data_IF_610218692016
#
_entry.id   IF_610218692016
#
_cell.length_a   1.000
_cell.length_b   1.000
_cell.length_c   1.000
_cell.angle_alpha   90.00
_cell.angle_beta   90.00
_cell.angle_gamma   90.00
#
_symmetry.space_group_name_H-M   'P 1'
#
loop_
_entity.id
_entity.type
_entity.pdbx_description
1 polymer ?
#
# COMPACT_ATOMS: atom_id res chain seq x y z
N UNK A 1 9.76 -16.72 -32.31
CA UNK A 1 8.68 -16.96 -31.75
C UNK A 1 8.33 -15.41 -31.22
N UNK A 2 7.51 -14.61 -31.51
CA UNK A 2 7.01 -13.35 -31.33
C UNK A 2 7.02 -13.50 -29.91
N UNK A 3 7.16 -12.74 -28.63
CA UNK A 3 6.92 -13.00 -27.54
C UNK A 3 5.50 -12.38 -27.02
N UNK A 4 4.84 -13.30 -26.48
CA UNK A 4 3.14 -13.18 -25.87
C UNK A 4 3.18 -11.81 -25.61
N UNK A 5 1.95 -11.09 -25.77
CA UNK A 5 1.70 -9.83 -25.84
C UNK A 5 1.59 -9.80 -24.41
N UNK A 6 0.74 -10.49 -23.42
CA UNK A 6 0.46 -10.27 -22.52
C UNK A 6 1.88 -10.61 -21.26
N UNK A 7 2.60 -11.10 -21.65
CA UNK A 7 3.88 -11.85 -21.05
C UNK A 7 4.93 -10.20 -21.10
N UNK A 8 5.00 -9.75 -22.52
CA UNK A 8 5.53 -8.54 -23.00
C UNK A 8 4.60 -7.32 -21.93
N UNK A 9 3.55 -7.23 -22.23
CA UNK A 9 3.10 -6.09 -21.37
C UNK A 9 3.38 -6.05 -20.24
N UNK A 10 3.18 -7.66 -19.14
CA UNK A 10 3.33 -7.42 -17.68
C UNK A 10 4.95 -7.11 -17.24
N UNK A 11 6.17 -7.63 -18.59
CA UNK A 11 7.69 -7.33 -18.23
C UNK A 11 7.91 -6.14 -18.53
N UNK A 12 7.13 -5.06 -19.16
CA UNK A 12 7.08 -3.28 -19.40
C UNK A 12 6.89 -3.01 -18.36
N UNK A 13 5.62 -3.12 -17.45
CA UNK A 13 4.80 -2.61 -16.88
C UNK A 13 6.06 -2.51 -15.04
N UNK A 14 6.24 -4.20 -15.01
CA UNK A 14 7.33 -4.55 -14.22
C UNK A 14 8.41 -3.35 -14.46
N UNK A 15 9.25 -3.95 -15.11
CA UNK A 15 10.34 -2.83 -15.43
C UNK A 15 10.39 -1.57 -15.11
N UNK A 16 9.44 -0.85 -15.59
CA UNK A 16 9.05 0.62 -15.57
C UNK A 16 8.83 0.75 -13.81
N UNK A 17 8.03 0.31 -13.40
CA UNK A 17 7.69 0.21 -12.11
C UNK A 17 8.62 0.27 -11.02
N UNK A 18 10.10 -0.89 -11.22
CA UNK A 18 10.80 -1.24 -10.50
C UNK A 18 12.24 -0.04 -11.20
N UNK A 19 12.03 0.65 -12.15
CA UNK A 19 13.22 1.72 -12.71
C UNK A 19 12.72 2.69 -12.13
N UNK A 20 11.21 3.02 -11.84
CA UNK A 20 11.09 4.30 -11.04
C UNK A 20 10.41 4.16 -9.20
N UNK A 21 11.19 2.74 -8.60
CA UNK A 21 10.44 2.79 -7.30
C UNK A 21 11.57 3.54 -6.40
N UNK A 22 10.56 3.75 -5.26
CA UNK A 22 11.03 5.18 -4.66
C UNK A 22 11.19 4.55 -2.47
N UNK A 23 11.37 3.28 -2.88
CA UNK A 23 11.53 2.51 -1.74
C UNK A 23 12.55 3.08 -0.74
N UNK A 24 14.02 2.88 -1.31
CA UNK A 24 15.25 3.94 -0.77
C UNK A 24 14.99 5.56 -0.08
N UNK A 25 14.19 6.28 -1.29
CA UNK A 25 13.94 7.55 -0.94
C UNK A 25 12.46 7.63 0.54
N UNK A 26 11.81 6.82 0.68
CA UNK A 26 10.84 6.65 1.54
C UNK A 26 11.15 5.80 2.78
N UNK A 27 12.72 5.15 2.84
CA UNK A 27 12.92 4.46 3.70
C UNK A 27 14.26 5.85 4.49
N UNK A 28 14.35 6.79 3.83
CA UNK A 28 15.54 7.87 4.14
C UNK A 28 14.71 8.71 5.00
N UNK A 29 13.45 9.58 4.35
CA UNK A 29 12.76 10.51 4.78
C UNK A 29 11.79 10.10 5.98
N UNK A 30 11.24 8.48 5.69
CA UNK A 30 10.79 8.31 7.13
C UNK A 30 11.44 7.66 8.39
N UNK A 31 12.64 7.14 8.15
CA UNK A 31 13.54 7.11 9.14
C UNK A 31 13.37 5.40 9.18
N UNK A 32 12.69 4.82 8.35
CA UNK A 32 12.15 3.47 8.65
C UNK A 32 11.44 2.61 7.46
N UNK A 33 11.96 1.63 6.84
CA UNK A 33 11.17 0.86 5.94
C UNK A 33 9.72 0.63 6.03
N UNK A 34 8.35 0.46 4.77
CA UNK A 34 7.23 0.11 5.05
C UNK A 34 6.65 -0.85 4.48
N UNK A 35 8.09 -1.88 4.44
CA UNK A 35 7.66 -3.35 3.74
C UNK A 35 7.02 -4.17 4.70
N UNK A 36 6.97 -5.65 4.25
CA UNK A 36 6.62 -6.22 5.16
C UNK A 36 4.88 -5.88 6.07
N UNK A 37 3.95 -5.21 5.52
CA UNK A 37 2.35 -5.16 5.28
C UNK A 37 2.38 -3.71 6.05
N UNK A 38 3.59 -3.08 7.11
CA UNK A 38 3.74 -1.86 7.49
C UNK A 38 3.13 -0.70 6.99
N UNK A 39 3.55 -0.60 5.80
CA UNK A 39 3.08 0.46 4.57
C UNK A 39 1.15 0.32 4.75
N UNK A 40 0.81 -1.11 4.20
CA UNK A 40 -0.76 -1.30 4.00
C UNK A 40 -1.13 -0.90 5.04
N UNK A 41 -0.58 -1.25 6.37
CA UNK A 41 -1.56 -1.09 7.69
C UNK A 41 -1.49 0.21 7.87
N UNK A 42 -0.77 0.83 7.89
CA UNK A 42 -0.42 2.64 8.00
C UNK A 42 -1.37 3.41 7.21
N UNK A 43 -1.96 2.73 5.69
CA UNK A 43 -2.24 3.75 5.09
C UNK A 43 -3.78 3.32 4.49
N UNK A 44 -4.02 1.79 5.63
CA UNK A 44 -5.37 1.76 6.17
C UNK A 44 -6.11 2.46 7.17
N UNK A 45 -4.97 2.79 7.97
CA UNK A 45 -5.61 4.03 9.43
C UNK A 45 -6.20 5.46 8.56
N UNK A 46 -5.55 5.98 7.22
CA UNK A 46 -5.63 7.30 6.99
C UNK A 46 -7.35 7.48 6.78
N UNK A 47 -8.11 6.65 6.90
CA UNK A 47 -9.97 6.85 6.94
C UNK A 47 -9.95 6.75 8.32
N UNK A 48 -9.33 6.32 9.24
CA UNK A 48 -10.00 6.33 10.40
C UNK A 48 -9.27 5.08 11.43
N UNK A 49 -9.55 5.13 12.93
CA UNK A 49 -9.31 3.58 13.65
C UNK A 49 -9.92 2.43 12.99
N UNK A 50 -8.71 1.32 13.05
CA UNK A 50 -8.97 -0.07 13.08
C UNK A 50 -9.08 -1.05 14.10
N UNK A 51 -9.33 -1.96 14.30
CA UNK A 51 -9.16 -3.15 15.64
C UNK A 51 -7.94 -4.04 14.94
N UNK A 52 -7.23 -4.30 15.92
CA UNK A 52 -6.51 -5.30 15.34
C UNK A 52 -7.16 -6.86 14.60
N UNK A 53 -8.38 -6.81 14.41
CA UNK A 53 -8.95 -8.00 14.06
C UNK A 53 -9.10 -7.25 12.10
N UNK A 54 -9.68 -6.13 12.25
CA UNK A 54 -10.03 -5.45 11.32
C UNK A 54 -9.11 -5.39 10.22
N UNK A 55 -7.85 -5.26 11.05
CA UNK A 55 -6.32 -4.62 9.96
C UNK A 55 -6.12 -6.34 9.92
N UNK A 56 -6.00 -7.23 10.78
CA UNK A 56 -5.40 -8.81 10.11
C UNK A 56 -6.66 -8.80 8.84
N UNK A 57 -7.77 -9.09 9.57
CA UNK A 57 -8.80 -9.54 7.76
C UNK A 57 -8.61 -8.42 6.85
N UNK A 58 -8.63 -7.45 6.76
CA UNK A 58 -8.60 -6.94 5.40
C UNK A 58 -6.82 -6.97 4.86
N UNK A 59 -5.92 -7.15 5.65
CA UNK A 59 -4.76 -7.43 4.93
C UNK A 59 -4.52 -9.40 5.02
N UNK A 60 -5.52 -10.01 5.06
CA UNK A 60 -4.96 -11.51 5.04
C UNK A 60 -4.46 -11.96 5.76
N UNK A 61 -3.91 -11.19 7.59
CA UNK A 61 -3.04 -11.70 8.14
C UNK A 61 -3.38 -12.97 9.27
N UNK A 62 -2.79 -13.51 9.82
CA UNK A 62 -2.98 -14.13 11.12
C UNK A 62 -2.53 -12.68 12.06
N UNK A 63 -3.84 -13.10 13.27
CA UNK A 63 -3.45 -12.17 14.72
C UNK A 63 -2.09 -11.55 14.91
N UNK A 64 -1.04 -12.76 15.21
CA UNK A 64 0.07 -12.67 15.66
C UNK A 64 1.11 -11.72 14.60
N UNK A 65 0.58 -12.10 13.74
CA UNK A 65 1.55 -10.99 12.79
C UNK A 65 1.01 -9.37 12.45
N UNK A 66 -0.69 -9.14 12.17
CA UNK A 66 -0.76 -8.13 12.54
C UNK A 66 -0.46 -7.11 13.82
N UNK A 67 -0.47 -7.93 14.97
CA UNK A 67 0.32 -7.44 16.38
C UNK A 67 1.54 -7.08 16.19
N UNK A 68 2.24 -7.94 15.82
CA UNK A 68 3.43 -7.67 15.19
C UNK A 68 3.84 -6.22 14.94
N UNK A 69 3.08 -6.21 13.03
CA UNK A 69 3.28 -4.96 12.78
C UNK A 69 2.60 -3.71 13.61
N UNK A 70 1.73 -3.90 14.10
CA UNK A 70 1.09 -3.08 14.66
C UNK A 70 2.74 -2.44 15.58
N UNK A 71 2.62 -3.05 16.72
CA UNK A 71 4.16 -3.15 17.82
C UNK A 71 5.21 -2.32 16.80
N UNK A 72 5.61 -2.91 15.66
CA UNK A 72 6.80 -2.07 15.01
C UNK A 72 6.23 -0.21 14.56
N UNK A 73 4.52 -0.24 13.93
CA UNK A 73 4.36 0.86 14.04
C UNK A 73 4.61 2.15 15.31
N UNK A 74 3.89 1.07 16.33
CA UNK A 74 3.29 1.95 17.38
C UNK A 74 5.25 2.18 18.30
N UNK A 75 6.16 1.68 18.07
CA UNK A 75 7.54 1.41 18.22
C UNK A 75 8.26 3.15 17.87
N UNK A 76 7.65 2.96 15.95
CA UNK A 76 8.43 3.97 15.52
C UNK A 76 7.06 5.38 16.03
N UNK A 77 6.59 5.55 16.85
CA UNK A 77 5.22 6.60 17.43
C UNK A 77 3.96 7.03 16.34
N UNK A 78 4.01 5.89 15.26
CA UNK A 78 3.48 6.09 14.44
C UNK A 78 1.84 6.20 14.10
N UNK A 79 1.58 4.99 15.16
CA UNK A 79 0.40 4.61 15.82
C UNK A 79 0.22 4.85 16.94
N UNK A 80 -0.96 4.50 17.55
CA UNK A 80 -1.15 4.87 18.89
C UNK A 80 -2.61 3.29 19.18
N UNK A 81 -2.11 2.53 20.33
CA UNK A 81 -3.65 1.84 21.24
C UNK A 81 -4.47 2.85 21.25
N UNK A 82 -5.90 2.76 21.49
CA UNK A 82 -6.82 3.17 22.31
C UNK A 82 -7.77 2.26 22.86
N UNK A 83 -8.41 2.08 23.55
CA UNK A 83 -9.78 1.44 24.38
C UNK A 83 -10.89 1.74 23.08
N UNK A 84 -11.26 0.83 23.07
CA UNK A 84 -12.93 1.03 22.10
C UNK A 84 -14.02 1.54 22.90
N UNK A 85 -14.58 2.44 22.36
CA UNK A 85 -15.55 3.21 22.72
C UNK A 85 -16.85 2.23 23.23
N UNK A 86 -17.09 1.59 22.36
CA UNK A 86 -18.15 0.59 23.12
C UNK A 86 -18.18 -0.57 23.84
N UNK A 87 -16.55 -0.94 23.86
CA UNK A 87 -15.82 -1.41 24.48
C UNK A 87 -14.72 -1.87 25.21
N UNK A 88 -13.97 -2.05 25.95
CA UNK A 88 -13.06 -1.91 26.66
C UNK A 88 -12.22 -2.37 26.27
N UNK A 89 -12.62 -4.00 26.41
CA UNK A 89 -11.68 -4.91 25.99
C UNK A 89 -10.84 -4.99 24.96
N UNK A 90 -11.67 -4.37 24.19
CA UNK A 90 -11.04 -4.14 22.43
C UNK A 90 -10.36 -2.94 22.45
N UNK A 91 -9.23 -3.00 21.74
CA UNK A 91 -8.05 -1.78 21.12
C UNK A 91 -8.50 -1.36 19.26
N UNK A 92 -8.61 -0.26 19.61
CA UNK A 92 -8.45 0.83 18.00
C UNK A 92 -7.01 1.16 18.17
N UNK A 93 -6.72 0.29 16.88
CA UNK A 93 -5.11 1.30 15.90
C UNK A 93 -5.52 2.85 15.52
N UNK A 94 -5.08 3.87 15.66
CA UNK A 94 -4.98 5.07 15.33
C UNK A 94 -3.48 5.86 14.86
N UNK A 95 -4.01 6.49 13.65
CA UNK A 95 -2.70 7.43 13.82
C UNK A 95 -2.51 8.59 14.47
N UNK A 96 -1.30 8.40 15.01
CA UNK A 96 -0.59 9.31 15.50
C UNK A 96 -0.52 10.98 14.61
N UNK A 97 -0.17 11.95 15.39
CA UNK A 97 0.17 13.00 14.46
C UNK A 97 1.53 12.37 13.35
N UNK A 98 2.61 12.35 14.32
CA UNK A 98 3.76 11.61 13.48
C UNK A 98 3.35 10.54 12.38
N UNK A 99 2.26 9.47 12.36
CA UNK A 99 1.15 8.53 11.71
C UNK A 99 1.06 9.59 10.28
N UNK A 100 0.08 10.80 10.50
CA UNK A 100 -0.57 10.98 9.59
C UNK A 100 0.59 12.21 8.88
N UNK A 101 1.59 12.81 9.61
CA UNK A 101 2.93 13.42 8.60
C UNK A 101 3.53 12.42 8.19
N UNK A 102 3.76 11.27 8.36
CA UNK A 102 4.36 9.69 7.78
C UNK A 102 3.62 9.56 6.19
N UNK A 103 2.53 9.41 6.36
CA UNK A 103 1.53 9.17 5.28
C UNK A 103 1.70 10.28 4.20
N UNK A 104 1.23 11.86 4.62
CA UNK A 104 1.69 12.95 3.70
C UNK A 104 3.01 12.42 3.23
N UNK A 105 4.13 12.81 3.71
CA UNK A 105 5.28 12.68 3.81
C UNK A 105 5.57 11.22 2.11
N UNK A 106 5.00 9.93 2.65
CA UNK A 106 5.19 9.50 1.45
C UNK A 106 4.42 9.18 0.45
N UNK A 107 3.46 10.22 0.46
CA UNK A 107 2.16 11.10 -0.97
C UNK A 107 3.26 11.78 -1.22
N UNK A 108 3.55 12.80 -0.94
CA UNK A 108 4.42 13.76 -1.43
C UNK A 108 5.33 13.07 -1.95
N UNK A 109 6.12 11.60 -1.88
CA UNK A 109 7.05 10.93 -2.87
C UNK A 109 6.78 10.36 -3.70
N UNK A 110 5.52 9.39 -2.85
CA UNK A 110 5.12 8.52 -4.32
C UNK A 110 4.53 8.56 -5.27
N UNK A 111 3.71 10.19 -5.18
CA UNK A 111 2.62 11.07 -6.41
C UNK A 111 3.52 11.56 -7.39
N UNK A 112 4.81 11.72 -7.13
CA UNK A 112 5.95 12.19 -7.82
C UNK A 112 5.87 11.52 -9.44
N UNK A 113 5.01 11.96 -10.32
CA UNK A 113 5.31 10.99 -11.69
C UNK A 113 6.48 11.28 -12.30
N UNK A 114 7.07 10.11 -13.11
CA UNK A 114 8.31 10.15 -13.63
C UNK A 114 8.29 11.06 -14.76
N UNK A 115 9.31 11.59 -14.71
CA UNK A 115 9.28 12.63 -16.04
C UNK A 115 8.90 11.94 -17.38
N UNK A 116 8.92 10.41 -17.58
CA UNK A 116 8.81 9.58 -19.18
C UNK A 116 6.87 9.93 -18.66
N UNK A 117 6.15 9.70 -18.32
CA UNK A 117 4.72 9.57 -18.23
C UNK A 117 4.13 11.23 -18.32
N UNK A 118 4.99 12.35 -17.83
CA UNK A 118 5.09 13.51 -18.02
C UNK A 118 4.86 14.37 -19.23
N UNK A 119 6.03 13.28 -20.28
CA UNK A 119 6.35 13.64 -21.21
C UNK A 119 5.07 12.97 -22.54
N UNK A 120 4.61 12.41 -21.71
CA UNK A 120 3.62 11.94 -22.99
C UNK A 120 2.42 12.68 -23.83
N UNK A 121 1.91 12.38 -24.80
CA UNK A 121 1.22 13.21 -25.36
C UNK A 121 -0.16 12.86 -24.72
N UNK A 122 -1.10 13.96 -24.70
CA UNK A 122 -2.47 14.07 -24.34
C UNK A 122 -3.39 12.66 -23.90
N UNK A 123 -3.39 12.62 -25.49
CA UNK A 123 -4.30 11.26 -26.03
C UNK A 123 -3.62 9.82 -25.12
N UNK A 124 -2.09 9.82 -25.32
CA UNK A 124 -1.31 8.23 -24.62
C UNK A 124 -1.75 8.95 -23.39
N UNK A 125 -1.55 9.54 -22.79
CA UNK A 125 -1.95 10.01 -21.25
C UNK A 125 -3.77 9.08 -20.83
N UNK A 126 -3.73 9.81 -21.90
CA UNK A 126 -5.49 9.01 -21.57
C UNK A 126 -5.96 7.25 -21.86
N UNK A 127 -5.00 7.10 -22.67
CA UNK A 127 -5.32 5.63 -23.28
C UNK A 127 -4.70 4.95 -22.23
N UNK A 128 -3.51 5.98 -21.33
CA UNK A 128 -3.02 4.29 -20.42
C UNK A 128 -3.74 4.49 -19.33
N UNK A 129 -3.99 5.96 -18.79
CA UNK A 129 -5.20 5.90 -17.92
C UNK A 129 -6.68 5.17 -18.09
N UNK A 130 -6.97 4.92 -18.97
CA UNK A 130 -8.06 4.00 -19.53
C UNK A 130 -8.05 2.64 -18.95
N UNK A 131 -6.10 2.35 -19.69
CA UNK A 131 -5.85 0.73 -19.86
C UNK A 131 -5.90 0.28 -17.99
N UNK A 132 -5.25 1.39 -17.32
CA UNK A 132 -4.53 1.33 -16.06
C UNK A 132 -5.87 0.97 -15.29
N UNK A 133 -7.30 1.99 -15.57
CA UNK A 133 -7.69 2.08 -14.97
C UNK A 133 -9.16 0.33 -15.40
N UNK A 134 -9.15 -0.18 -16.03
CA UNK A 134 -9.69 -1.22 -16.52
C UNK A 134 -9.36 -2.70 -16.38
N UNK A 135 -7.60 -2.44 -16.17
CA UNK A 135 -6.95 -3.79 -15.10
C UNK A 135 -7.14 -3.00 -13.61
N UNK A 136 -7.41 -2.03 -13.30
CA UNK A 136 -7.73 -2.39 -11.63
C UNK A 136 -9.18 -2.24 -11.29
N UNK A 137 -9.92 -2.18 -12.26
CA UNK A 137 -11.46 -2.79 -12.06
C UNK A 137 -11.28 -4.45 -12.12
N UNK A 138 -10.93 -5.08 -13.05
CA UNK A 138 -10.76 -6.39 -13.30
C UNK A 138 -10.50 -7.21 -12.36
N UNK A 139 -9.06 -6.68 -11.70
CA UNK A 139 -8.37 -6.87 -10.38
C UNK A 139 -9.28 -7.12 -9.17
N UNK A 140 -9.85 -5.89 -9.07
CA UNK A 140 -11.47 -6.06 -8.18
C UNK A 140 -12.55 -6.70 -7.62
N UNK A 141 -12.69 -6.93 -9.39
CA UNK A 141 -13.95 -8.03 -9.49
C UNK A 141 -13.42 -9.62 -9.77
N UNK A 142 -12.31 -10.22 -9.43
CA UNK A 142 -12.01 -11.11 -9.63
C UNK A 142 -12.02 -11.63 -8.02
N UNK A 143 -12.38 -12.81 -7.28
CA UNK A 143 -12.82 -12.77 -6.29
C UNK A 143 -11.46 -13.65 -6.05
N UNK A 144 -10.43 -13.21 -4.73
CA UNK A 144 -9.43 -13.77 -4.64
C UNK A 144 -9.24 -15.29 -4.69
N UNK A 145 -8.26 -15.87 -5.41
CA UNK A 145 -8.32 -17.26 -5.30
C UNK A 145 -7.27 -18.10 -4.26
N UNK A 146 -8.05 -18.31 -3.20
CA UNK A 146 -7.50 -18.51 -2.13
C UNK A 146 -5.84 -19.56 -1.97
N UNK A 147 -6.01 -20.09 -3.45
CA UNK A 147 -4.68 -21.01 -3.36
C UNK A 147 -3.44 -20.52 -4.11
N UNK A 148 -3.66 -18.99 -3.93
CA UNK A 148 -2.25 -18.32 -4.04
C UNK A 148 -1.70 -17.73 -2.90
N UNK A 149 -2.25 -18.39 -1.74
CA UNK A 149 -1.50 -17.88 -0.27
C UNK A 149 -0.59 -18.51 0.43
N UNK A 150 -0.28 -19.64 -0.54
CA UNK A 150 0.83 -20.55 0.16
C UNK A 150 1.99 -21.43 -0.47
N UNK A 151 3.05 -20.42 -0.82
CA UNK A 151 4.19 -20.40 -1.13
C UNK A 151 5.32 -19.75 -1.06
#
# INVERSE_FOLDING_TARGET
MPADPVQQAWALMQRFVEAHSRHGELAEALGFRLGGGRGKILFQLRDGPLTLSQLAEANGLDAPYATLIVDKLEAHGLVERRPHPDDRRRKLVTLTPAGHNAIATADAILLRSPPAIRNLSADDLEQLTVLLTRLLEADMAEPEDPASRGR
#
